data_IF_301931287704
#
_entry.id   IF_301931287704
#
_cell.length_a   1.000
_cell.length_b   1.000
_cell.length_c   1.000
_cell.angle_alpha   90.00
_cell.angle_beta   90.00
_cell.angle_gamma   90.00
#
_symmetry.space_group_name_H-M   'P 1'
#
loop_
_entity.id
_entity.type
_entity.pdbx_description
1 polymer ?
#
# COMPACT_ATOMS: atom_id res chain seq x y z
N UNK A 1 22.49 -9.26 7.02
CA UNK A 1 22.01 -9.18 5.98
C UNK A 1 22.24 -10.52 5.96
N UNK A 2 21.15 -11.26 5.90
CA UNK A 2 20.85 -12.77 5.18
C UNK A 2 21.86 -13.49 4.00
N UNK A 3 22.93 -13.88 4.29
CA UNK A 3 23.68 -14.44 3.22
C UNK A 3 22.81 -15.13 2.48
N UNK A 4 21.80 -16.30 2.51
CA UNK A 4 21.01 -17.06 2.05
C UNK A 4 19.50 -16.09 0.80
N UNK A 5 19.95 -17.03 -0.45
CA UNK A 5 18.61 -15.78 -1.19
C UNK A 5 17.15 -16.15 -0.49
N UNK A 6 16.64 -17.22 -0.22
CA UNK A 6 16.07 -17.99 0.22
C UNK A 6 15.87 -18.90 1.49
N UNK A 7 15.27 -18.57 2.59
CA UNK A 7 14.85 -19.02 3.88
C UNK A 7 14.07 -20.16 3.61
N UNK A 8 14.72 -21.22 3.35
CA UNK A 8 13.93 -22.72 3.16
C UNK A 8 13.61 -23.19 4.62
N UNK A 9 14.25 -23.11 5.83
CA UNK A 9 14.48 -23.31 6.83
C UNK A 9 13.01 -23.13 7.55
N UNK A 10 12.46 -21.97 7.68
CA UNK A 10 11.63 -21.36 8.34
C UNK A 10 10.08 -21.34 7.65
N UNK A 11 10.85 -20.97 6.09
CA UNK A 11 9.99 -20.93 5.60
C UNK A 11 9.98 -22.06 4.63
N UNK A 12 8.06 -22.55 3.74
CA UNK A 12 7.78 -23.32 2.82
C UNK A 12 7.94 -23.19 1.57
N UNK A 13 8.19 -23.68 0.45
CA UNK A 13 8.05 -23.42 -1.22
C UNK A 13 6.73 -22.32 -1.59
N UNK A 14 6.01 -23.12 -0.43
CA UNK A 14 4.58 -23.27 -0.61
C UNK A 14 4.17 -21.29 -0.20
N UNK A 15 4.60 -20.94 0.52
CA UNK A 15 4.75 -19.48 1.45
C UNK A 15 5.85 -18.76 0.72
N UNK A 16 6.97 -19.22 0.08
CA UNK A 16 7.83 -18.43 -1.11
C UNK A 16 7.07 -17.93 -1.67
N UNK A 17 6.06 -18.67 -2.55
CA UNK A 17 5.22 -18.37 -3.70
C UNK A 17 4.00 -17.53 -3.51
N UNK A 18 3.29 -17.81 -2.54
CA UNK A 18 2.23 -17.01 -1.63
C UNK A 18 2.94 -15.69 -1.73
N UNK A 19 3.48 -15.48 -0.82
CA UNK A 19 4.51 -14.19 -0.55
C UNK A 19 5.01 -13.49 -1.90
N UNK A 20 5.37 -13.99 -2.37
CA UNK A 20 6.53 -13.87 -3.95
C UNK A 20 5.81 -13.34 -4.84
N UNK A 21 4.68 -13.96 -5.24
CA UNK A 21 3.83 -13.94 -6.12
C UNK A 21 2.88 -12.38 -6.05
N UNK A 22 2.61 -11.99 -4.52
CA UNK A 22 1.76 -11.62 -4.16
C UNK A 22 2.27 -9.69 -3.88
N UNK A 23 3.39 -10.73 -3.82
CA UNK A 23 4.35 -9.30 -3.71
C UNK A 23 4.60 -8.37 -5.05
N UNK A 24 5.25 -9.61 -6.00
CA UNK A 24 5.03 -9.27 -7.26
C UNK A 24 4.18 -8.09 -8.03
N UNK A 25 2.51 -9.04 -7.66
CA UNK A 25 1.63 -8.17 -8.45
C UNK A 25 1.52 -6.58 -7.65
N UNK A 26 2.47 -6.61 -6.49
CA UNK A 26 2.37 -5.25 -6.04
C UNK A 26 3.45 -4.25 -6.56
N UNK A 27 4.47 -4.98 -7.04
CA UNK A 27 5.14 -4.19 -8.13
C UNK A 27 4.41 -3.55 -9.39
N UNK A 28 3.74 -4.36 -9.37
CA UNK A 28 3.41 -3.92 -10.96
C UNK A 28 2.28 -2.75 -10.75
N UNK A 29 1.61 -2.69 -9.69
CA UNK A 29 0.51 -1.42 -9.01
C UNK A 29 1.09 -0.54 -9.38
N UNK A 30 2.98 -0.71 -8.35
CA UNK A 30 3.44 0.60 -8.30
C UNK A 30 4.05 1.56 -9.83
N UNK A 31 4.26 0.49 -10.56
CA UNK A 31 4.57 0.79 -12.17
C UNK A 31 3.56 1.63 -13.06
N UNK A 32 2.10 0.55 -12.49
CA UNK A 32 0.81 1.51 -12.86
C UNK A 32 0.38 2.80 -12.62
N UNK A 33 0.31 3.00 -10.74
CA UNK A 33 0.46 4.12 -10.21
C UNK A 33 1.52 5.29 -10.76
N UNK A 34 2.68 4.73 -10.44
CA UNK A 34 3.70 5.73 -11.33
C UNK A 34 3.31 6.34 -12.53
N UNK A 35 3.34 5.73 -13.76
CA UNK A 35 2.83 5.58 -14.92
C UNK A 35 1.50 6.70 -14.98
N UNK A 36 0.40 6.57 -14.01
CA UNK A 36 -0.84 7.59 -13.91
C UNK A 36 -0.45 8.75 -13.31
N UNK A 37 0.46 8.96 -11.98
CA UNK A 37 1.35 10.17 -11.85
C UNK A 37 1.81 11.24 -12.79
N UNK A 38 2.76 10.75 -13.80
CA UNK A 38 3.23 10.70 -14.56
C UNK A 38 2.01 11.90 -15.64
N UNK A 39 1.23 10.86 -16.22
CA UNK A 39 0.15 11.35 -17.19
C UNK A 39 -0.99 12.36 -16.78
N UNK A 40 -1.25 12.42 -15.06
CA UNK A 40 -2.14 13.18 -14.68
C UNK A 40 -1.70 14.05 -13.86
N UNK A 41 -0.58 13.77 -13.38
CA UNK A 41 -0.12 14.88 -12.51
C UNK A 41 -1.12 14.85 -11.04
N UNK A 42 -1.79 13.78 -11.11
CA UNK A 42 -2.63 13.65 -9.17
C UNK A 42 -2.16 12.51 -9.04
N UNK A 43 -2.25 12.31 -7.47
CA UNK A 43 -1.93 10.82 -7.25
C UNK A 43 -3.11 10.54 -6.63
N UNK A 44 -3.23 9.16 -7.09
CA UNK A 44 -4.49 8.22 -6.84
C UNK A 44 -4.18 8.18 -4.78
N UNK A 45 -2.87 7.73 -4.94
CA UNK A 45 -3.35 7.27 -3.17
C UNK A 45 -3.14 8.25 -2.20
N UNK A 46 -4.17 7.93 -0.97
CA UNK A 46 -4.46 8.62 -0.41
C UNK A 46 -3.11 9.41 0.47
N UNK A 47 -3.25 11.11 0.68
CA UNK A 47 -1.93 11.56 1.62
C UNK A 47 -1.45 10.42 2.53
N UNK A 48 -2.52 10.52 3.58
CA UNK A 48 -2.20 9.54 4.74
C UNK A 48 -1.08 8.41 4.65
N UNK A 49 -1.68 7.65 3.90
CA UNK A 49 -1.71 6.17 3.06
C UNK A 49 -0.24 6.38 2.52
N UNK A 50 0.49 7.45 2.09
CA UNK A 50 1.89 7.90 1.36
C UNK A 50 2.48 7.54 2.68
N UNK A 51 2.39 9.06 4.02
CA UNK A 51 3.21 8.67 4.93
C UNK A 51 3.43 7.35 5.48
N UNK A 52 2.04 6.70 5.83
CA UNK A 52 2.33 5.32 6.51
C UNK A 52 3.14 4.03 5.89
N UNK A 53 2.93 4.26 5.00
CA UNK A 53 3.69 2.82 3.31
C UNK A 53 5.02 3.60 3.48
N UNK A 54 5.44 4.97 3.06
CA UNK A 54 6.67 5.28 2.98
C UNK A 54 7.70 5.14 4.00
N UNK A 55 7.21 5.12 5.67
CA UNK A 55 7.41 5.36 7.06
C UNK A 55 8.16 4.06 7.03
N UNK A 56 6.53 2.72 6.90
CA UNK A 56 7.19 1.75 6.32
C UNK A 56 8.02 1.10 5.93
N UNK A 57 8.47 1.39 4.95
CA UNK A 57 9.08 0.82 3.67
C UNK A 57 11.11 1.32 3.93
N UNK A 58 10.89 2.57 3.99
CA UNK A 58 12.12 2.86 4.68
C UNK A 58 12.97 2.19 6.17
N UNK A 59 11.75 2.02 6.76
CA UNK A 59 12.14 1.08 8.08
C UNK A 59 12.34 -0.34 8.00
N UNK A 60 11.91 -1.06 7.50
CA UNK A 60 12.55 -2.46 6.57
C UNK A 60 13.50 -2.60 5.84
N UNK A 61 13.62 -1.80 5.06
CA UNK A 61 14.79 -1.23 3.95
C UNK A 61 16.51 -1.33 4.45
N UNK A 62 16.42 0.04 5.74
CA UNK A 62 17.31 -0.08 6.25
C UNK A 62 17.39 0.01 7.75
N UNK A 63 16.73 -0.26 8.57
CA UNK A 63 16.81 -0.47 10.05
C UNK A 63 16.44 -2.05 10.29
N UNK A 64 15.38 -2.32 9.99
CA UNK A 64 14.79 -3.49 10.27
C UNK A 64 15.13 -4.50 9.15
N UNK A 65 15.26 -6.27 9.41
CA UNK A 65 16.02 -7.48 8.30
C UNK A 65 14.68 -8.14 8.14
N UNK A 66 14.07 -8.95 6.92
CA UNK A 66 13.72 -9.96 7.29
C UNK A 66 14.77 -11.40 6.93
N UNK A 67 14.06 -12.12 8.09
CA UNK A 67 14.52 -13.43 7.63
C UNK A 67 14.07 -14.33 6.55
N UNK A 68 12.84 -13.85 5.73
CA UNK A 68 12.56 -14.44 4.69
C UNK A 68 13.97 -14.93 3.34
N UNK A 69 14.92 -14.20 3.89
CA UNK A 69 16.13 -14.09 2.56
C UNK A 69 16.43 -13.14 2.15
N UNK A 70 17.59 -12.83 1.26
CA UNK A 70 18.28 -11.69 0.61
C UNK A 70 17.08 -11.14 -0.03
N UNK A 71 16.77 -11.76 -1.49
CA UNK A 71 15.84 -11.63 -2.02
C UNK A 71 14.95 -10.68 -1.76
N UNK A 72 13.94 -10.89 -0.90
CA UNK A 72 12.99 -9.87 -0.07
C UNK A 72 13.68 -9.05 0.41
N UNK A 73 14.65 -9.18 0.90
CA UNK A 73 15.02 -7.99 1.81
C UNK A 73 15.63 -6.53 0.46
N UNK A 74 16.18 -7.05 -0.38
CA UNK A 74 16.06 -6.50 -1.51
C UNK A 74 14.57 -5.97 -2.01
N UNK A 75 13.46 -6.77 -2.24
CA UNK A 75 12.75 -6.32 -2.63
C UNK A 75 12.20 -4.89 -1.66
N UNK A 76 12.05 -5.23 -0.93
CA UNK A 76 12.06 -3.62 0.53
C UNK A 76 12.47 -2.50 -0.25
N UNK A 77 13.95 -2.83 -0.55
CA UNK A 77 14.71 -1.34 -0.68
C UNK A 77 14.54 -1.29 -2.03
N UNK A 78 13.75 -2.10 -3.25
CA UNK A 78 13.10 -1.65 -4.54
C UNK A 78 12.09 -0.93 -4.21
N UNK A 79 10.70 -1.40 -3.39
CA UNK A 79 9.97 -0.47 -3.22
C UNK A 79 9.83 0.81 -2.47
N UNK A 80 11.08 1.01 -1.76
CA UNK A 80 11.40 2.17 -0.85
C UNK A 80 11.60 3.04 -1.94
N UNK A 81 12.74 2.97 -3.21
CA UNK A 81 12.87 3.45 -4.20
C UNK A 81 11.70 3.99 -5.34
N UNK A 82 10.65 3.28 -5.24
CA UNK A 82 9.36 3.28 -6.16
C UNK A 82 9.08 4.35 -5.36
N UNK A 83 8.60 4.53 -4.14
CA UNK A 83 7.90 5.19 -3.02
C UNK A 83 8.70 6.77 -2.60
N UNK A 84 10.00 6.67 -2.63
CA UNK A 84 10.46 7.48 -3.04
C UNK A 84 10.31 8.70 -4.00
N UNK A 85 9.87 8.05 -5.60
CA UNK A 85 9.65 8.67 -6.38
C UNK A 85 7.78 9.28 -6.37
N UNK A 86 7.08 8.30 -5.34
CA UNK A 86 5.93 8.53 -5.09
C UNK A 86 5.76 9.80 -4.11
N UNK A 87 6.89 9.75 -3.08
CA UNK A 87 6.62 11.03 -1.89
C UNK A 87 7.21 12.11 -2.95
N UNK A 88 8.18 12.13 -3.88
CA UNK A 88 8.62 13.46 -4.32
C UNK A 88 7.18 13.94 -5.44
N UNK A 89 6.49 12.97 -5.82
CA UNK A 89 5.17 13.59 -6.39
C UNK A 89 4.30 13.91 -6.08
N UNK A 90 4.30 13.43 -4.53
CA UNK A 90 3.17 14.01 -3.53
C UNK A 90 3.29 15.26 -2.86
N UNK A 91 4.27 15.48 -2.42
CA UNK A 91 4.97 17.38 -2.66
C UNK A 91 4.37 17.88 -3.68
N UNK A 92 4.71 17.37 -4.74
CA UNK A 92 4.41 18.10 -5.94
C UNK A 92 2.91 18.28 -6.20
N UNK A 93 1.46 17.53 -6.01
CA UNK A 93 0.62 17.00 -6.51
C UNK A 93 -0.20 16.69 -5.26
N UNK A 94 0.39 16.36 -3.79
CA UNK A 94 -0.81 15.96 -3.12
C UNK A 94 -1.89 17.16 -2.57
N UNK A 95 -1.91 18.14 -2.50
CA UNK A 95 -3.18 19.23 -2.29
C UNK A 95 -4.30 19.43 -3.20
N UNK A 96 -3.75 18.58 -4.65
CA UNK A 96 -4.99 18.20 -5.61
C UNK A 96 -6.12 17.54 -4.92
N UNK A 97 -5.95 16.18 -3.75
CA UNK A 97 -6.56 15.94 -3.29
C UNK A 97 -8.08 16.47 -2.07
N UNK A 98 -7.47 18.09 -2.09
CA UNK A 98 -8.72 18.75 -0.93
C UNK A 98 -9.17 19.59 -2.07
N UNK A 99 -10.13 19.99 -1.20
CA UNK A 99 -11.02 21.79 -2.09
C UNK A 99 -10.11 22.28 -1.92
N UNK A 100 -10.42 23.89 -3.00
CA UNK A 100 -10.04 25.02 -2.80
C UNK A 100 -10.33 25.47 -1.83
N UNK A 101 -9.42 26.12 -1.48
CA UNK A 101 -9.75 27.27 -0.18
C UNK A 101 -9.73 26.79 0.82
N UNK A 102 -9.61 25.12 0.86
CA UNK A 102 -9.19 24.48 2.50
C UNK A 102 -8.08 24.68 2.92
N UNK A 103 -7.96 24.57 4.15
CA UNK A 103 -6.44 24.79 5.37
C UNK A 103 -5.89 23.45 4.85
N UNK A 104 -6.81 22.31 4.93
CA UNK A 104 -5.69 21.15 4.59
C UNK A 104 -5.08 21.51 3.26
N UNK A 105 -5.57 22.16 1.90
CA UNK A 105 -5.14 22.37 0.80
C UNK A 105 -3.51 22.92 0.48
N UNK A 106 -4.30 23.84 1.56
CA UNK A 106 -2.63 25.15 1.61
C UNK A 106 -1.75 24.30 2.56
N UNK A 107 -1.55 23.75 3.02
CA UNK A 107 -0.74 22.98 4.50
C UNK A 107 -0.49 21.43 3.98
N UNK A 108 -0.93 21.02 2.76
CA UNK A 108 -1.03 19.47 2.45
C UNK A 108 0.17 18.97 2.35
N UNK A 109 1.45 19.86 2.12
CA UNK A 109 2.74 19.78 1.85
C UNK A 109 3.57 19.75 3.21
N UNK A 110 2.78 20.43 4.42
CA UNK A 110 3.76 20.71 5.85
C UNK A 110 3.13 19.54 6.33
N UNK A 111 1.89 19.46 6.39
CA UNK A 111 1.04 17.75 6.92
C UNK A 111 1.87 17.03 6.03
N UNK A 112 2.00 16.92 5.08
CA UNK A 112 3.08 15.59 4.42
C UNK A 112 4.33 15.64 5.07
N UNK A 113 5.17 16.12 5.21
CA UNK A 113 6.41 16.25 5.51
C UNK A 113 6.25 15.52 7.48
N UNK A 114 5.57 16.47 8.36
CA UNK A 114 5.28 16.05 9.56
C UNK A 114 4.63 15.11 9.84
N UNK A 115 3.65 14.62 9.06
CA UNK A 115 3.31 13.15 9.34
C UNK A 115 4.40 12.20 8.60
N UNK A 116 5.23 12.23 7.71
CA UNK A 116 6.14 11.16 7.53
C UNK A 116 7.21 11.09 8.71
N UNK A 117 7.58 12.35 9.24
CA UNK A 117 8.75 12.45 10.26
C UNK A 117 7.82 11.44 11.77
N UNK A 118 6.79 11.94 11.89
CA UNK A 118 6.11 11.20 12.88
C UNK A 118 5.72 10.17 12.72
N UNK A 119 5.38 9.14 11.85
CA UNK A 119 5.13 7.46 11.24
C UNK A 119 6.42 7.37 11.53
N UNK A 120 7.55 7.86 10.44
CA UNK A 120 8.49 7.02 10.87
C UNK A 120 8.90 6.75 12.37
N UNK A 121 8.91 7.84 13.38
CA UNK A 121 9.06 7.40 14.92
C UNK A 121 8.15 6.50 15.46
N UNK A 122 6.93 6.77 15.01
CA UNK A 122 5.65 5.87 15.77
C UNK A 122 5.71 4.68 15.35
N UNK A 123 6.25 4.15 14.08
CA UNK A 123 6.56 2.83 13.33
C UNK A 123 7.57 2.34 13.53
N UNK A 124 8.60 2.77 14.27
CA UNK A 124 10.26 2.47 14.60
C UNK A 124 10.09 1.74 15.58
N UNK A 125 9.25 2.17 16.73
CA UNK A 125 8.55 1.57 17.87
C UNK A 125 8.03 0.75 18.03
N UNK A 126 6.98 0.76 17.06
CA UNK A 126 6.08 -0.33 16.66
C UNK A 126 6.81 -1.37 16.07
N UNK A 127 7.82 -1.49 15.83
CA UNK A 127 7.89 -2.34 14.64
C UNK A 127 8.98 -2.93 15.69
N UNK A 128 10.18 -2.14 16.49
CA UNK A 128 11.05 -2.95 17.69
C UNK A 128 10.28 -3.86 18.37
N UNK A 129 8.97 -3.51 19.28
CA UNK A 129 8.42 -3.93 19.89
C UNK A 129 7.21 -4.80 20.01
N UNK A 130 6.67 -4.92 18.50
CA UNK A 130 5.66 -5.97 18.09
C UNK A 130 6.25 -6.30 17.37
N UNK A 131 6.04 -5.91 15.92
CA UNK A 131 6.70 -6.12 14.75
C UNK A 131 7.68 -7.29 14.25
N UNK A 132 8.56 -6.51 14.35
CA UNK A 132 10.20 -7.65 13.95
C UNK A 132 10.32 -8.85 15.11
N UNK A 133 9.77 -8.81 16.33
CA UNK A 133 10.03 -9.80 17.59
C UNK A 133 9.24 -11.36 17.13
N UNK A 134 7.79 -10.70 16.32
CA UNK A 134 6.74 -11.72 15.75
C UNK A 134 6.94 -12.03 14.79
N UNK A 135 7.28 -11.29 13.67
CA UNK A 135 7.11 -11.91 12.02
C UNK A 135 7.39 -11.65 11.59
N UNK A 136 9.09 -11.02 11.74
CA UNK A 136 10.54 -11.23 11.11
C UNK A 136 10.36 -10.47 10.24
N UNK A 137 9.50 -9.99 9.57
CA UNK A 137 9.30 -9.92 8.24
C UNK A 137 8.22 -8.56 7.81
N UNK A 138 8.14 -7.79 8.92
CA UNK A 138 6.91 -6.68 8.96
C UNK A 138 5.44 -6.78 8.81
N UNK A 139 5.03 -7.88 8.77
CA UNK A 139 3.59 -8.72 8.52
C UNK A 139 2.82 -7.80 9.43
N UNK A 140 2.53 -7.28 10.59
CA UNK A 140 1.74 -5.97 11.19
C UNK A 140 1.60 -4.76 10.75
N UNK A 141 3.08 -4.79 10.52
CA UNK A 141 3.13 -3.00 9.75
C UNK A 141 2.92 -3.66 8.77
N UNK A 142 2.77 -3.95 7.62
CA UNK A 142 2.65 -3.67 6.73
C UNK A 142 0.63 -3.79 6.46
N UNK A 143 0.32 -5.02 6.95
CA UNK A 143 -1.21 -4.92 7.31
C UNK A 143 -1.62 -3.55 7.94
N UNK A 144 -0.92 -3.40 8.88
CA UNK A 144 -1.27 -1.91 9.36
C UNK A 144 -1.43 -0.85 8.70
N UNK A 145 -0.41 -0.70 7.61
CA UNK A 145 -0.20 0.39 6.34
C UNK A 145 -1.30 0.23 5.67
N UNK A 146 -1.69 -1.35 5.46
CA UNK A 146 -2.29 -1.54 4.10
C UNK A 146 -3.93 -1.36 4.52
N UNK A 147 -4.46 -1.83 5.62
CA UNK A 147 -5.71 -1.57 6.34
C UNK A 147 -6.57 0.15 6.06
N UNK A 148 -5.73 0.89 6.49
CA UNK A 148 -6.01 2.66 5.96
C UNK A 148 -5.68 2.60 4.26
N UNK A 149 -5.02 2.05 4.02
CA UNK A 149 -5.50 2.05 2.52
C UNK A 149 -5.97 1.94 1.65
N UNK A 150 -6.84 0.65 2.12
CA UNK A 150 -8.00 0.15 1.34
C UNK A 150 -9.14 0.57 1.68
N UNK A 151 -9.35 1.65 3.10
CA UNK A 151 -10.37 2.22 3.19
C UNK A 151 -10.26 3.59 2.40
N UNK A 152 -8.85 4.50 2.77
CA UNK A 152 -9.22 5.80 2.32
C UNK A 152 -9.11 5.58 0.66
N UNK A 153 -9.04 5.14 -0.32
CA UNK A 153 -8.98 4.99 -1.10
C UNK A 153 -10.50 4.47 -2.01
N UNK A 154 -11.46 4.17 -0.93
CA UNK A 154 -12.71 4.70 -1.29
C UNK A 154 -13.21 5.90 -1.14
N UNK A 155 -12.81 6.29 -0.16
CA UNK A 155 -13.59 7.88 0.18
C UNK A 155 -12.76 8.79 -1.11
N UNK A 156 -11.27 8.52 -1.41
CA UNK A 156 -10.72 9.19 -2.49
C UNK A 156 -11.45 8.90 -3.83
N UNK A 157 -11.98 8.00 -4.29
CA UNK A 157 -12.39 7.34 -5.37
C UNK A 157 -13.92 8.07 -5.43
N UNK A 158 -14.99 8.15 -4.23
CA UNK A 158 -15.91 8.71 -4.35
C UNK A 158 -15.80 10.07 -4.32
N UNK A 159 -14.89 10.99 -3.77
CA UNK A 159 -14.39 12.51 -3.82
C UNK A 159 -14.60 12.61 -5.60
N UNK A 160 -13.41 11.73 -6.29
CA UNK A 160 -12.90 12.05 -7.43
C UNK A 160 -13.90 11.17 -8.59
N UNK A 161 -15.08 10.98 -8.59
CA UNK A 161 -16.34 9.77 -9.06
C UNK A 161 -16.18 10.53 -10.34
N UNK A 162 -15.68 12.08 -10.46
CA UNK A 162 -16.24 12.48 -11.90
C UNK A 162 -14.67 12.30 -12.72
N UNK A 163 -13.77 12.11 -11.90
CA UNK A 163 -12.47 11.81 -12.75
C UNK A 163 -12.06 10.59 -12.86
N UNK A 164 -13.08 9.34 -12.98
CA UNK A 164 -12.28 8.11 -13.05
C UNK A 164 -11.05 7.46 -13.50
N UNK A 165 -10.84 8.21 -14.44
CA UNK A 165 -9.49 8.01 -15.33
C UNK A 165 -8.23 8.57 -14.64
N UNK A 166 -8.35 8.95 -13.65
CA UNK A 166 -6.79 9.28 -12.24
C UNK A 166 -6.65 7.87 -11.53
N UNK A 167 -7.88 7.04 -11.71
CA UNK A 167 -7.84 5.68 -11.04
C UNK A 167 -7.77 4.53 -11.89
N UNK A 168 -6.82 3.26 -10.97
CA UNK A 168 -6.43 1.93 -12.36
C UNK A 168 -7.50 0.44 -11.49
N UNK A 169 -8.61 0.36 -12.36
CA UNK A 169 -9.09 -0.73 -11.75
C UNK A 169 -8.16 -1.80 -12.22
N UNK A 170 -7.57 -1.98 -13.17
CA UNK A 170 -6.49 -3.36 -13.18
C UNK A 170 -5.35 -3.20 -11.92
N UNK A 171 -5.08 -1.65 -11.35
CA UNK A 171 -3.86 -2.01 -10.35
C UNK A 171 -4.83 -2.25 -9.26
N UNK A 172 -6.56 -1.82 -8.57
CA UNK A 172 -7.09 -2.15 -7.78
C UNK A 172 -7.55 -4.00 -7.69
N UNK A 173 -7.86 -4.47 -9.07
CA UNK A 173 -7.76 -5.76 -8.80
C UNK A 173 -5.93 -6.36 -8.60
N UNK A 174 -5.64 -6.53 -8.69
CA UNK A 174 -3.89 -6.48 -8.39
C UNK A 174 -3.55 -6.66 -7.39
N UNK A 175 -3.80 -5.36 -6.54
CA UNK A 175 -3.78 -4.75 -5.54
C UNK A 175 -4.36 -5.79 -4.14
N UNK A 176 -5.68 -6.13 -4.64
CA UNK A 176 -6.42 -7.09 -4.16
C UNK A 176 -6.39 -8.88 -3.97
N UNK A 177 -5.52 -9.10 -4.99
CA UNK A 177 -5.09 -10.71 -5.19
C UNK A 177 -3.47 -10.55 -4.69
N UNK A 178 -3.03 -9.53 -4.53
CA UNK A 178 -1.33 -9.68 -4.26
C UNK A 178 -1.56 -9.33 -2.51
N UNK A 179 -2.71 -8.55 -1.38
CA UNK A 179 -2.61 -8.62 -0.79
C UNK A 179 -3.36 -10.01 -0.26
N UNK A 180 -4.44 -10.33 -1.09
CA UNK A 180 -5.29 -11.85 -0.57
C UNK A 180 -4.21 -13.07 -0.58
N UNK A 181 -2.70 -13.07 -1.30
CA UNK A 181 -1.76 -14.05 -1.29
C UNK A 181 -1.44 -13.63 -0.48
N UNK A 182 -0.81 -12.77 0.02
CA UNK A 182 0.26 -12.56 1.44
C UNK A 182 -0.73 -12.94 2.43
N UNK A 183 -2.49 -12.45 2.49
CA UNK A 183 -3.16 -12.83 3.70
C UNK A 183 -3.01 -14.28 3.71
N UNK A 184 -3.67 -15.13 2.71
CA UNK A 184 -3.00 -16.87 2.75
C UNK A 184 -2.01 -17.05 3.52
N UNK A 185 -0.74 -16.79 2.92
CA UNK A 185 0.92 -16.95 3.48
C UNK A 185 0.37 -17.16 5.00
N UNK A 186 0.13 -15.33 5.35
CA UNK A 186 -0.02 -15.41 6.72
C UNK A 186 -0.79 -16.84 7.74
N UNK A 187 -1.81 -17.04 7.02
CA UNK A 187 -2.69 -18.39 7.59
C UNK A 187 -1.86 -19.13 7.68
N UNK A 188 -1.11 -19.85 6.88
CA UNK A 188 -0.12 -20.48 6.87
C UNK A 188 0.75 -20.75 7.60
N UNK A 189 1.50 -19.80 7.79
CA UNK A 189 2.40 -19.29 8.57
C UNK A 189 2.62 -19.21 10.09
N UNK A 190 1.24 -17.96 10.55
CA UNK A 190 1.50 -17.47 11.61
C UNK A 190 -0.11 -18.24 12.34
N UNK A 191 -0.25 -17.81 13.65
CA UNK A 191 -0.79 -18.70 14.38
C UNK A 191 -1.23 -17.37 15.33
N UNK A 192 -1.87 -16.10 14.62
CA UNK A 192 -2.27 -15.06 15.29
C UNK A 192 -3.53 -14.24 14.84
N UNK A 193 -4.57 -14.63 15.50
CA UNK A 193 -6.02 -13.82 15.39
C UNK A 193 -6.21 -12.84 15.07
N UNK A 194 -5.09 -11.50 15.56
CA UNK A 194 -4.88 -10.35 15.18
C UNK A 194 -4.56 -10.39 13.81
N UNK A 195 -3.66 -10.65 13.22
CA UNK A 195 -3.19 -10.35 11.74
C UNK A 195 -4.21 -11.22 10.85
N UNK A 196 -4.79 -12.60 11.40
CA UNK A 196 -6.01 -12.66 10.44
C UNK A 196 -6.98 -12.14 9.62
N UNK A 197 -7.43 -11.21 11.08
CA UNK A 197 -8.57 -10.30 11.41
C UNK A 197 -8.18 -8.94 10.62
N UNK A 198 -6.77 -8.39 10.62
CA UNK A 198 -6.30 -8.01 9.68
C UNK A 198 -6.11 -7.98 8.33
N UNK A 199 -5.91 -8.83 7.96
CA UNK A 199 -5.46 -9.37 6.27
C UNK A 199 -7.24 -9.69 5.96
N UNK A 200 -8.58 -10.20 6.39
CA UNK A 200 -9.80 -10.30 6.41
C UNK A 200 -9.87 -8.92 6.33
N UNK A 201 -10.01 -8.38 7.44
CA UNK A 201 -11.03 -6.57 6.81
C UNK A 201 -10.02 -6.30 5.55
N UNK A 202 -8.94 -6.31 5.42
CA UNK A 202 -8.18 -5.10 4.13
C UNK A 202 -9.01 -6.16 3.05
N UNK A 203 -8.88 -7.70 2.65
CA UNK A 203 -9.51 -7.80 1.64
C UNK A 203 -11.30 -7.68 1.42
N UNK A 204 -11.73 -7.66 2.68
CA UNK A 204 -13.37 -7.17 2.11
C UNK A 204 -13.41 -5.36 1.94
N UNK A 205 -12.65 -4.58 2.40
CA UNK A 205 -12.29 -3.48 1.58
C UNK A 205 -11.57 -3.10 0.55
N UNK A 206 -11.21 -3.83 -0.12
CA UNK A 206 -10.40 -4.02 -1.44
C UNK A 206 -11.38 -4.78 -2.27
N UNK A 207 -12.35 -5.67 -1.81
CA UNK A 207 -13.17 -6.28 -2.33
C UNK A 207 -14.77 -4.97 -2.93
N UNK A 208 -14.83 -4.30 -1.59
CA UNK A 208 -15.96 -3.03 -1.47
C UNK A 208 -15.02 -2.10 -2.16
N UNK A 209 -13.60 -1.64 -2.40
CA UNK A 209 -13.68 -0.74 -3.44
C UNK A 209 -13.63 -0.84 -4.85
N UNK A 210 -13.26 -2.40 -5.51
CA UNK A 210 -13.17 -2.43 -6.50
C UNK A 210 -14.57 -2.85 -7.00
N UNK A 211 -15.73 -3.23 -6.51
CA UNK A 211 -16.93 -3.08 -6.24
C UNK A 211 -17.60 -1.43 -6.47
N UNK A 212 -17.02 -0.74 -5.74
CA UNK A 212 -17.20 0.79 -5.83
C UNK A 212 -16.64 1.18 -7.27
N UNK A 213 -15.78 0.85 -7.62
CA UNK A 213 -15.06 1.44 -8.90
C UNK A 213 -16.12 0.79 -9.88
N UNK A 214 -16.53 -0.43 -9.66
CA UNK A 214 -17.49 -1.21 -11.07
C UNK A 214 -18.89 0.27 -11.15
N UNK A 215 -19.74 -0.11 -10.30
CA UNK A 215 -20.93 1.13 -9.89
C UNK A 215 -20.37 2.02 -10.44
N UNK A 216 -19.41 3.22 -10.05
CA UNK A 216 -19.14 4.35 -10.92
C UNK A 216 -18.98 4.27 -11.87
N UNK A 217 -18.41 3.29 -12.53
CA UNK A 217 -17.95 2.78 -14.04
C UNK A 217 -19.05 2.90 -15.32
N UNK A 218 -20.12 1.98 -14.36
CA UNK A 218 -20.96 2.00 -14.93
C UNK A 218 -22.44 3.01 -15.20
N UNK A 219 -22.30 3.66 -14.19
CA UNK A 219 -23.07 4.95 -14.20
C UNK A 219 -22.61 6.24 -15.23
N UNK A 220 -21.39 6.33 -14.72
CA UNK A 220 -20.55 6.89 -15.92
C UNK A 220 -20.71 6.79 -17.32
N UNK A 221 -20.81 5.30 -18.09
CA UNK A 221 -21.55 5.16 -19.08
C UNK A 221 -22.65 4.95 -19.75
N UNK A 222 -23.60 5.04 -18.48
CA UNK A 222 -24.74 5.27 -19.12
C UNK A 222 -25.59 6.81 -18.77
N UNK A 223 -24.85 7.73 -18.27
CA UNK A 223 -24.86 9.01 -18.45
C UNK A 223 -24.77 9.46 -20.11
N UNK A 224 -22.89 9.05 -20.21
CA UNK A 224 -22.55 9.29 -21.18
C UNK A 224 -23.39 8.77 -22.29
N UNK A 225 -24.28 7.79 -22.39
CA UNK A 225 -25.58 7.42 -23.58
C UNK A 225 -26.92 7.88 -23.38
N UNK A 226 -27.02 9.08 -22.62
CA UNK A 226 -28.45 9.63 -22.73
C UNK A 226 -28.01 11.31 -23.30
N UNK A 227 -26.63 11.61 -24.16
CA UNK A 227 -26.63 12.73 -24.29
C UNK A 227 -26.59 12.22 -26.33
#
# INVERSE_FOLDING_TARGET
>A
MSKVLFNMTDYTLLEHLLFGIGCFMWVIVYGIIIGKIRKYQFIEIPMMVICLNFSWEILWSWFFYTDMGAIYQWGYRVWFLMDCYIVYHAFKYCYKQYAEGSMLREHARTILAVAIVGWIVILYFFTKTFDAPKSHMGGYGGYWCNLPMSMLYISLLWRYRDKLEYFSLPAAWLKGWGTGLVTVFCFFHFDDPFLFSLGTATALLDAYYIYQFYVLRKKARLNVSME
#
